data_IF_635558977988
#
_entry.id   IF_635558977988
#
_cell.length_a   1.000
_cell.length_b   1.000
_cell.length_c   1.000
_cell.angle_alpha   90.00
_cell.angle_beta   90.00
_cell.angle_gamma   90.00
#
_symmetry.space_group_name_H-M   'P 1'
#
loop_
_entity.id
_entity.type
_entity.pdbx_description
1 polymer ?
#
# COMPACT_ATOMS: atom_id res chain seq x y z
N UNK A 1 7.00 -3.18 -9.10
CA UNK A 1 7.15 -3.62 -9.90
C UNK A 1 6.66 -4.51 -10.90
N UNK A 2 5.71 -5.18 -10.24
CA UNK A 2 4.75 -5.96 -11.03
C UNK A 2 3.59 -5.48 -12.16
N UNK A 3 2.75 -4.31 -10.90
CA UNK A 3 2.06 -3.36 -12.06
C UNK A 3 2.37 -3.02 -13.39
N UNK A 4 3.57 -2.31 -12.86
CA UNK A 4 4.26 -1.70 -14.75
C UNK A 4 4.92 -2.60 -15.21
N UNK A 5 4.90 -3.95 -15.21
CA UNK A 5 4.96 -5.19 -16.35
C UNK A 5 3.69 -5.54 -17.18
N UNK A 6 2.49 -5.62 -15.67
CA UNK A 6 1.31 -5.84 -16.51
C UNK A 6 0.94 -4.60 -17.17
N UNK A 7 0.41 -3.30 -16.56
CA UNK A 7 0.70 -1.67 -17.75
C UNK A 7 0.99 -1.94 -18.85
N UNK A 8 2.54 -2.05 -19.01
CA UNK A 8 2.99 -2.24 -20.36
C UNK A 8 2.47 -3.08 -20.61
N UNK A 9 2.09 -4.15 -20.78
CA UNK A 9 1.79 -5.66 -21.58
C UNK A 9 -0.03 -5.23 -22.57
N UNK A 10 -0.85 -4.56 -21.42
CA UNK A 10 -1.87 -4.03 -21.23
C UNK A 10 -1.85 -2.91 -22.66
N UNK A 11 -0.73 -1.52 -22.22
CA UNK A 11 -0.54 -0.86 -23.23
C UNK A 11 -0.60 -0.62 -24.86
N UNK A 12 0.59 -2.19 -24.48
CA UNK A 12 0.83 -2.15 -26.00
C UNK A 12 -0.25 -3.15 -26.35
N UNK A 13 -1.15 -3.78 -26.34
CA UNK A 13 -2.03 -4.72 -26.52
C UNK A 13 -3.20 -3.75 -26.99
N UNK A 14 -3.73 -2.77 -26.21
CA UNK A 14 -4.95 -2.13 -26.05
C UNK A 14 -5.36 -0.73 -26.93
N UNK A 15 -3.95 -0.29 -27.13
CA UNK A 15 -3.88 1.10 -27.62
C UNK A 15 -4.76 2.49 -26.95
N UNK A 16 -4.20 3.47 -26.88
CA UNK A 16 -4.39 4.91 -26.02
C UNK A 16 -6.29 5.42 -26.61
N UNK A 17 -6.64 4.59 -26.52
CA UNK A 17 -8.20 5.15 -27.57
C UNK A 17 -9.58 4.31 -26.81
N UNK A 18 -9.54 4.35 -25.60
CA UNK A 18 -10.97 3.73 -25.09
C UNK A 18 -12.16 4.22 -26.12
N UNK A 19 -12.33 3.39 -26.79
CA UNK A 19 -13.53 3.03 -27.83
C UNK A 19 -13.49 2.20 -28.32
N UNK A 20 -13.55 0.85 -27.77
CA UNK A 20 -13.60 -0.88 -28.52
C UNK A 20 -15.11 -1.14 -27.86
N UNK A 21 -15.82 -1.62 -28.46
CA UNK A 21 -17.01 -2.48 -28.55
C UNK A 21 -16.93 -3.81 -27.85
N UNK A 22 -17.49 -4.11 -26.32
CA UNK A 22 -16.91 -4.99 -25.59
C UNK A 22 -17.46 -6.27 -26.14
N UNK A 23 -16.43 -7.10 -26.80
CA UNK A 23 -16.28 -8.33 -27.39
C UNK A 23 -16.19 -8.92 -26.35
N UNK A 24 -16.62 -10.04 -26.26
CA UNK A 24 -16.35 -11.51 -25.13
C UNK A 24 -15.10 -11.33 -24.94
N UNK A 25 -14.32 -11.52 -25.99
CA UNK A 25 -12.67 -11.37 -25.51
C UNK A 25 -12.11 -10.36 -24.77
N UNK A 26 -12.51 -9.57 -24.55
CA UNK A 26 -12.08 -7.98 -24.64
C UNK A 26 -12.65 -7.95 -23.04
N UNK A 27 -13.70 -8.27 -23.01
CA UNK A 27 -14.31 -9.00 -21.50
C UNK A 27 -13.14 -9.90 -20.35
N UNK A 28 -12.67 -11.36 -21.32
CA UNK A 28 -11.42 -12.06 -20.88
C UNK A 28 -10.65 -11.54 -20.09
N UNK A 29 -10.06 -10.54 -21.25
CA UNK A 29 -8.82 -9.94 -20.63
C UNK A 29 -8.73 -9.19 -19.43
N UNK A 30 -9.84 -8.22 -19.47
CA UNK A 30 -10.25 -7.40 -18.36
C UNK A 30 -10.32 -8.38 -17.14
N UNK A 31 -11.53 -8.66 -17.43
CA UNK A 31 -11.29 -10.34 -15.70
C UNK A 31 -9.56 -10.31 -14.97
N UNK A 32 -9.12 -11.13 -16.24
CA UNK A 32 -7.94 -11.51 -16.25
C UNK A 32 -6.62 -10.37 -15.35
N UNK A 33 -6.80 -9.17 -15.89
CA UNK A 33 -5.98 -7.81 -15.16
C UNK A 33 -6.61 -7.49 -14.02
N UNK A 34 -7.40 -7.83 -13.76
CA UNK A 34 -7.97 -7.71 -12.61
C UNK A 34 -7.70 -8.49 -11.42
N UNK A 35 -7.97 -9.97 -11.86
CA UNK A 35 -7.38 -11.24 -11.31
C UNK A 35 -6.25 -11.07 -10.73
N UNK A 36 -5.33 -10.67 -11.45
CA UNK A 36 -3.92 -10.49 -11.38
C UNK A 36 -3.41 -9.35 -10.47
N UNK A 37 -4.49 -8.19 -10.55
CA UNK A 37 -4.10 -6.94 -9.37
C UNK A 37 -4.67 -7.42 -8.17
N UNK A 38 -6.11 -8.15 -7.83
CA UNK A 38 -6.08 -8.69 -6.78
C UNK A 38 -5.41 -9.65 -6.04
N UNK A 39 -4.86 -10.92 -7.19
CA UNK A 39 -3.75 -11.12 -6.72
C UNK A 39 -2.43 -10.80 -5.81
N UNK A 40 -1.98 -9.88 -6.68
CA UNK A 40 -0.77 -9.06 -5.99
C UNK A 40 -1.40 -8.15 -4.58
N UNK A 41 -2.15 -7.51 -4.32
CA UNK A 41 -2.87 -7.11 -3.62
C UNK A 41 -3.10 -8.30 -2.44
N UNK A 42 -3.54 -9.33 -2.31
CA UNK A 42 -3.91 -10.39 -1.42
C UNK A 42 -2.20 -10.63 -0.71
N UNK A 43 -1.05 -10.60 -2.17
CA UNK A 43 -0.08 -11.15 -1.33
C UNK A 43 0.99 -9.63 -0.33
N UNK A 44 0.10 -8.57 -1.08
CA UNK A 44 1.45 -7.09 -0.81
C UNK A 44 0.24 -6.78 0.82
N UNK A 45 -0.41 -5.82 -0.08
CA UNK A 45 -1.06 -4.55 1.30
C UNK A 45 -2.25 -5.23 2.10
N UNK A 46 -2.55 -6.60 1.87
CA UNK A 46 -4.01 -7.51 2.42
C UNK A 46 -2.91 -7.45 3.75
N UNK A 47 -2.64 -8.59 3.54
CA UNK A 47 -1.90 -9.03 4.96
C UNK A 47 -0.39 -7.97 5.59
N UNK A 48 -0.07 -7.09 5.19
CA UNK A 48 1.28 -5.85 5.14
C UNK A 48 0.43 -4.92 6.16
N UNK A 49 -0.90 -4.18 5.57
CA UNK A 49 -1.64 -3.74 6.16
C UNK A 49 -2.36 -3.79 7.51
N UNK A 50 -2.04 -4.96 8.38
CA UNK A 50 -2.52 -5.39 9.42
C UNK A 50 -1.23 -5.79 10.22
N UNK A 51 -0.33 -6.19 9.44
CA UNK A 51 0.83 -6.82 10.06
C UNK A 51 1.97 -5.44 10.47
N UNK A 52 2.04 -4.65 9.53
CA UNK A 52 3.17 -3.40 9.80
C UNK A 52 2.62 -2.40 11.04
N UNK A 53 1.07 -2.18 11.05
CA UNK A 53 0.89 -1.28 12.02
C UNK A 53 0.58 -2.23 13.35
N UNK A 54 0.91 -3.54 13.49
CA UNK A 54 1.55 -3.99 15.01
C UNK A 54 3.21 -4.03 14.88
N UNK A 55 3.80 -3.83 13.99
CA UNK A 55 5.50 -4.50 14.56
C UNK A 55 5.94 -2.98 14.87
N UNK A 56 5.35 -1.81 13.92
CA UNK A 56 6.09 -0.51 14.40
C UNK A 56 5.64 0.12 15.46
N UNK A 57 4.67 -0.38 16.17
CA UNK A 57 3.89 0.20 17.87
C UNK A 57 4.94 -0.60 18.96
N UNK A 58 5.39 0.20 19.68
CA UNK A 58 6.02 -0.10 20.98
C UNK A 58 4.55 -0.98 21.76
N UNK A 59 5.08 -1.69 22.68
CA UNK A 59 4.20 -2.30 23.21
C UNK A 59 2.84 -1.52 24.33
N UNK A 60 3.48 0.06 24.73
CA UNK A 60 2.30 0.58 25.68
C UNK A 60 1.23 1.42 24.53
N UNK A 61 1.66 1.88 23.00
CA UNK A 61 0.78 2.45 22.43
C UNK A 61 0.18 1.31 21.51
N UNK A 62 0.40 0.36 21.14
CA UNK A 62 0.03 -0.29 20.15
C UNK A 62 -1.82 -0.71 20.27
N UNK A 63 -2.07 -0.90 21.21
CA UNK A 63 -4.17 -0.95 21.54
C UNK A 63 -4.33 0.37 20.68
N UNK A 64 -3.45 1.74 21.06
CA UNK A 64 -3.99 3.06 20.56
C UNK A 64 -3.88 3.03 18.89
N UNK A 65 -2.50 2.23 18.36
CA UNK A 65 -2.26 2.43 16.92
C UNK A 65 -3.13 1.64 16.38
N UNK A 66 -3.39 0.66 17.05
CA UNK A 66 -4.37 -0.16 16.16
C UNK A 66 -5.54 0.44 16.00
N UNK A 67 -6.12 0.85 17.27
CA UNK A 67 -7.68 1.52 16.98
C UNK A 67 -7.42 2.54 15.82
N UNK A 68 -6.32 3.54 15.70
CA UNK A 68 -6.41 4.09 14.96
C UNK A 68 -6.33 3.47 13.27
N UNK A 69 -6.04 2.60 13.26
CA UNK A 69 -5.69 1.90 12.03
C UNK A 69 -6.94 1.56 11.68
N UNK A 70 -7.91 1.15 12.49
CA UNK A 70 -9.32 0.15 11.92
C UNK A 70 -9.95 1.24 11.79
N UNK A 71 -9.84 2.78 12.31
CA UNK A 71 -10.69 3.69 12.17
C UNK A 71 -10.38 4.59 10.94
N UNK A 72 -9.22 4.47 10.24
CA UNK A 72 -8.80 5.27 9.48
C UNK A 72 -9.35 4.29 8.14
N UNK A 73 -9.02 2.96 8.55
CA UNK A 73 -9.68 1.99 7.55
C UNK A 73 -10.78 1.67 7.30
N UNK A 74 -11.57 2.06 7.80
CA UNK A 74 -13.06 2.03 8.35
C UNK A 74 -13.58 3.08 7.11
N UNK A 75 -13.18 4.03 7.99
CA UNK A 75 -13.47 6.05 7.27
C UNK A 75 -12.75 5.88 5.35
N UNK A 76 -12.09 5.46 5.63
CA UNK A 76 -11.65 5.51 3.95
C UNK A 76 -12.44 4.22 3.29
N UNK A 77 -12.81 3.31 3.47
CA UNK A 77 -13.95 2.36 2.89
C UNK A 77 -15.40 2.77 3.07
N UNK A 78 -15.68 3.42 4.14
CA UNK A 78 -16.58 4.44 3.54
C UNK A 78 -16.94 5.11 2.40
N UNK A 79 -15.88 5.82 2.82
CA UNK A 79 -15.34 7.00 1.62
C UNK A 79 -15.56 6.41 0.30
N UNK A 80 -14.83 5.65 -0.10
CA UNK A 80 -14.26 5.01 -1.17
C UNK A 80 -16.08 4.66 -1.50
N UNK A 81 -16.57 3.89 -0.95
CA UNK A 81 -17.56 2.57 -1.18
C UNK A 81 -18.82 3.95 -1.35
N UNK A 82 -18.70 4.96 -0.80
CA UNK A 82 -19.65 6.14 -1.68
C UNK A 82 -19.39 7.17 -2.68
N UNK A 83 -18.40 6.90 -2.90
CA UNK A 83 -17.89 7.80 -4.22
C UNK A 83 -17.55 6.63 -5.29
N UNK A 84 -17.55 5.72 -5.34
CA UNK A 84 -17.32 4.77 -6.36
C UNK A 84 -18.09 4.45 -6.92
N UNK A 85 -19.40 4.52 -6.61
CA UNK A 85 -20.75 4.32 -7.49
C UNK A 85 -21.05 5.58 -8.64
N UNK A 86 -20.72 6.65 -8.11
CA UNK A 86 -20.82 7.94 -8.46
C UNK A 86 -19.55 8.48 -9.97
N UNK A 87 -18.14 7.53 -9.25
CA UNK A 87 -17.18 7.38 -10.38
C UNK A 87 -17.06 6.50 -11.10
N UNK A 88 -17.94 5.38 -11.28
CA UNK A 88 -18.09 4.03 -12.33
C UNK A 88 -19.23 4.72 -13.27
N UNK A 89 -19.83 5.54 -12.73
CA UNK A 89 -21.27 5.76 -13.20
C UNK A 89 -20.43 7.34 -14.83
N UNK A 90 -19.51 7.93 -14.08
CA UNK A 90 -19.14 9.00 -14.97
C UNK A 90 -17.95 8.73 -15.44
N UNK A 91 -16.80 8.03 -15.01
CA UNK A 91 -15.47 8.39 -15.62
C UNK A 91 -15.34 6.70 -16.17
N UNK A 92 -16.16 5.34 -15.49
CA UNK A 92 -16.02 4.10 -16.44
C UNK A 92 -14.38 3.90 -16.59
N UNK A 93 -13.74 3.72 -17.62
CA UNK A 93 -11.91 3.52 -17.70
C UNK A 93 -11.22 4.83 -17.00
N UNK A 94 -11.45 5.66 -16.78
CA UNK A 94 -11.03 6.45 -15.72
C UNK A 94 -10.11 6.28 -14.08
N UNK A 95 -11.31 5.24 -13.91
CA UNK A 95 -11.24 4.80 -11.97
C UNK A 95 -9.82 3.90 -12.43
N UNK A 96 -10.03 2.53 -13.29
CA UNK A 96 -8.67 2.45 -12.96
C UNK A 96 -7.45 3.08 -13.36
N UNK A 97 -6.90 4.21 -14.08
CA UNK A 97 -6.27 4.93 -14.12
C UNK A 97 -5.66 5.85 -12.87
N UNK A 98 -7.11 6.12 -11.92
CA UNK A 98 -6.81 6.82 -10.43
C UNK A 98 -6.76 5.87 -9.64
N UNK A 99 -7.12 4.40 -9.51
CA UNK A 99 -6.69 3.80 -8.43
C UNK A 99 -5.06 3.06 -8.81
N UNK A 100 -4.55 3.26 -10.27
CA UNK A 100 -3.03 2.89 -10.52
C UNK A 100 -2.59 4.00 -9.94
N UNK A 101 -2.71 5.23 -10.48
CA UNK A 101 -2.02 6.35 -9.57
C UNK A 101 -1.92 6.46 -7.46
N UNK A 102 -2.93 6.00 -7.60
CA UNK A 102 -3.18 5.85 -5.82
C UNK A 102 -2.30 4.86 -5.64
N UNK A 103 -2.18 3.93 -6.10
CA UNK A 103 -1.42 2.64 -5.62
C UNK A 103 0.19 2.85 -5.52
N UNK A 104 0.32 3.51 -6.79
CA UNK A 104 1.84 4.05 -7.29
C UNK A 104 2.51 5.20 -6.38
N UNK A 105 1.76 6.01 -5.96
CA UNK A 105 1.72 7.04 -4.83
C UNK A 105 2.12 6.52 -3.48
N UNK A 106 1.06 5.39 -3.21
CA UNK A 106 1.20 4.50 -1.61
C UNK A 106 2.64 3.92 -2.17
N UNK A 107 3.45 2.67 -2.90
CA UNK A 107 4.26 2.70 -3.63
C UNK A 107 5.46 3.56 -3.58
N UNK A 108 5.50 4.43 -3.68
CA UNK A 108 6.78 5.38 -3.50
C UNK A 108 6.71 6.54 -1.99
N UNK A 109 5.78 5.98 -1.84
CA UNK A 109 5.39 6.64 -0.42
C UNK A 109 6.17 5.50 0.98
N UNK A 110 6.24 4.07 0.50
CA UNK A 110 6.60 2.98 1.35
C UNK A 110 8.02 2.96 1.12
N UNK A 111 8.33 2.90 0.05
CA UNK A 111 9.59 2.89 -0.54
C UNK A 111 10.87 4.27 0.21
N UNK A 112 10.05 5.33 -0.21
CA UNK A 112 11.00 6.50 0.49
C UNK A 112 11.06 6.54 2.21
N UNK A 113 9.89 6.37 2.96
CA UNK A 113 9.55 6.40 4.24
C UNK A 113 9.65 5.40 5.08
N UNK A 114 9.17 3.83 4.61
CA UNK A 114 9.44 2.66 5.27
C UNK A 114 10.38 2.06 5.50
N UNK A 115 11.24 2.37 6.65
CA UNK A 115 12.41 1.41 5.94
C UNK A 115 11.82 -0.25 7.28
N UNK A 116 12.90 -1.04 6.28
CA UNK A 116 12.91 -2.50 6.31
C UNK A 116 12.66 -2.97 7.77
N UNK A 117 11.26 -3.91 7.74
CA UNK A 117 11.38 -4.04 9.85
C UNK A 117 11.03 -5.48 9.93
N UNK A 118 12.17 -6.43 8.96
CA UNK A 118 12.18 -7.38 8.95
C UNK A 118 12.99 -8.38 9.53
N UNK A 119 12.58 -9.02 10.53
CA UNK A 119 13.93 -9.29 11.10
C UNK A 119 13.90 -8.92 12.29
N UNK A 120 13.35 -8.12 13.08
CA UNK A 120 14.07 -7.01 13.91
C UNK A 120 13.01 -7.25 15.20
N UNK A 121 13.61 -7.80 16.13
CA UNK A 121 12.68 -7.56 17.35
C UNK A 121 11.93 -6.17 18.00
N UNK A 122 11.19 -6.79 18.26
CA UNK A 122 9.60 -5.66 18.75
C UNK A 122 10.25 -4.40 19.71
N UNK A 123 10.92 -4.97 20.01
CA UNK A 123 11.89 -3.93 21.27
C UNK A 123 12.63 -3.13 20.64
N UNK A 124 13.41 -3.32 19.37
CA UNK A 124 14.70 -2.84 19.09
C UNK A 124 13.93 -1.72 17.67
N UNK A 125 13.05 -1.83 17.60
CA UNK A 125 12.38 -1.04 16.13
C UNK A 125 12.68 0.16 16.15
N UNK A 126 12.93 0.89 17.55
CA UNK A 126 13.47 2.61 17.62
C UNK A 126 15.11 2.52 16.41
N UNK A 127 15.88 1.46 17.09
CA UNK A 127 17.28 1.53 16.39
C UNK A 127 17.11 1.46 14.60
N UNK A 128 16.21 1.02 14.03
CA UNK A 128 15.94 1.33 12.80
C UNK A 128 15.38 2.28 12.52
N UNK A 129 14.28 2.70 12.74
CA UNK A 129 13.92 4.14 12.90
C UNK A 129 14.62 5.47 13.19
N UNK A 130 15.94 5.26 13.89
CA UNK A 130 16.87 5.95 13.90
C UNK A 130 17.75 5.80 12.86
N UNK A 131 18.24 4.68 12.49
CA UNK A 131 18.94 4.85 11.09
C UNK A 131 18.59 5.35 10.32
N UNK A 132 16.87 5.54 10.04
CA UNK A 132 16.66 6.01 8.95
C UNK A 132 16.70 7.31 8.57
N UNK A 133 17.36 7.76 7.35
CA UNK A 133 17.66 9.09 6.74
C UNK A 133 16.71 10.86 7.73
N UNK A 134 15.47 10.30 7.18
CA UNK A 134 14.44 10.95 7.41
C UNK A 134 13.54 10.89 8.86
N UNK A 135 13.66 9.79 9.60
CA UNK A 135 12.91 9.11 10.68
C UNK A 135 14.22 9.78 12.21
N UNK A 136 16.03 9.78 12.14
CA UNK A 136 16.54 10.00 13.08
C UNK A 136 15.83 11.09 13.66
N UNK A 137 15.52 12.23 13.35
CA UNK A 137 15.51 13.11 14.31
C UNK A 137 14.39 13.48 15.30
N UNK A 138 13.28 12.23 14.96
CA UNK A 138 12.05 12.19 15.68
C UNK A 138 12.08 10.98 16.99
N UNK A 139 13.72 10.32 16.81
CA UNK A 139 13.85 8.87 17.70
C UNK A 139 14.65 9.24 18.80
N UNK A 140 13.89 9.82 20.24
CA UNK A 140 14.74 10.33 20.89
C UNK A 140 15.91 8.94 21.22
N UNK A 141 16.91 9.20 22.01
CA UNK A 141 17.85 8.02 22.35
C UNK A 141 17.88 7.20 23.40
N UNK A 142 16.65 7.60 24.71
CA UNK A 142 15.80 6.21 25.34
C UNK A 142 15.20 5.43 25.07
N UNK A 143 14.88 5.50 23.37
CA UNK A 143 13.61 4.86 22.48
C UNK A 143 14.10 3.98 21.90
N UNK A 144 15.40 3.78 22.17
CA UNK A 144 16.49 3.01 21.93
C UNK A 144 17.27 2.09 22.96
N UNK A 145 16.28 0.77 22.63
CA UNK A 145 16.51 -0.51 23.92
C UNK A 145 17.66 -1.40 23.26
N UNK A 146 18.64 -1.96 23.63
CA UNK A 146 19.67 -2.46 23.25
C UNK A 146 20.70 -2.01 22.88
N UNK A 147 21.40 -0.77 22.89
CA UNK A 147 22.67 0.03 22.17
C UNK A 147 23.54 -0.16 23.19
N UNK A 148 23.61 -0.87 24.42
CA UNK A 148 24.57 -0.73 25.35
C UNK A 148 25.65 -2.10 25.30
N UNK A 149 26.24 -2.02 24.72
CA UNK A 149 27.51 -3.22 24.87
C UNK A 149 28.24 -3.74 23.11
N UNK A 150 28.38 -2.99 22.72
CA UNK A 150 29.81 -3.08 21.90
C UNK A 150 30.73 -2.29 21.51
N UNK A 151 31.89 -2.24 22.48
CA UNK A 151 32.91 -1.32 22.51
C UNK A 151 34.35 -2.18 21.85
#
# INVERSE_FOLDING_TARGET
METILVGSFIGLKFGTTGTGTLTPATADWILVFICVYVAGFAWSWGPLGWLVPSEICPLEIRPAGQAINVSVNMFFTFLIGQFFLTMLCHMKFGLFYFFAGMVAIMTIFVYFLFPETRGVPIEEMGRIWKQHWFWKNYIPDDAVIGGHDEN
#
